data_IF_561571372128
#
_entry.id   IF_561571372128
#
_cell.length_a   1.000
_cell.length_b   1.000
_cell.length_c   1.000
_cell.angle_alpha   90.00
_cell.angle_beta   90.00
_cell.angle_gamma   90.00
#
_symmetry.space_group_name_H-M   'P 1'
#
loop_
_entity.id
_entity.type
_entity.pdbx_description
1 polymer ?
#
# COMPACT_ATOMS: atom_id res chain seq x y z
N UNK A 1 -3.47 25.35 -15.66
CA UNK A 1 -1.94 26.09 -16.13
C UNK A 1 -0.96 26.16 -14.70
N UNK A 2 0.04 25.65 -14.68
CA UNK A 2 1.12 26.32 -13.42
C UNK A 2 2.09 26.69 -14.68
N UNK A 3 2.59 28.19 -14.41
CA UNK A 3 2.92 28.80 -15.20
C UNK A 3 2.71 30.23 -15.33
N UNK A 4 1.27 30.85 -15.71
CA UNK A 4 0.79 31.88 -16.00
C UNK A 4 0.03 32.87 -14.44
N UNK A 5 0.56 34.08 -14.48
CA UNK A 5 0.40 34.55 -12.90
C UNK A 5 -1.20 35.22 -12.66
N UNK A 6 -2.16 35.41 -12.23
CA UNK A 6 -3.39 35.83 -11.70
C UNK A 6 -3.34 36.99 -12.69
N UNK A 7 -2.43 38.07 -12.34
CA UNK A 7 -2.74 38.90 -13.47
C UNK A 7 -3.08 39.09 -15.21
N UNK A 8 -2.27 37.95 -15.59
CA UNK A 8 -2.48 37.60 -17.14
C UNK A 8 -3.36 37.02 -17.32
N UNK A 9 -4.31 36.00 -16.16
CA UNK A 9 -5.19 35.34 -16.34
C UNK A 9 -6.52 36.17 -16.51
N UNK A 10 -6.28 37.22 -15.49
CA UNK A 10 -7.27 38.69 -15.51
C UNK A 10 -7.38 39.37 -16.61
N UNK A 11 -6.08 39.63 -17.36
CA UNK A 11 -6.17 40.59 -18.50
C UNK A 11 -6.82 39.39 -19.50
N UNK A 12 -6.01 38.42 -19.24
CA UNK A 12 -7.27 37.89 -20.71
C UNK A 12 -8.64 37.46 -20.74
N UNK A 13 -9.23 36.91 -19.58
CA UNK A 13 -10.36 36.82 -19.16
C UNK A 13 -11.17 38.58 -19.64
N UNK A 14 -10.54 39.19 -19.47
CA UNK A 14 -10.93 41.21 -19.66
C UNK A 14 -11.06 40.66 -21.02
N UNK A 15 -9.76 40.67 -21.85
CA UNK A 15 -9.83 40.67 -22.80
C UNK A 15 -10.62 39.99 -24.11
N UNK A 16 -10.85 38.87 -23.55
CA UNK A 16 -12.41 38.29 -23.92
C UNK A 16 -13.33 38.05 -23.73
N UNK A 17 -14.00 38.79 -22.43
CA UNK A 17 -15.08 38.84 -22.26
C UNK A 17 -15.78 38.05 -21.55
N UNK A 18 -14.87 36.86 -20.62
CA UNK A 18 -15.39 35.97 -20.21
C UNK A 18 -16.00 36.43 -18.88
N UNK A 19 -16.83 35.84 -18.46
CA UNK A 19 -18.13 36.13 -17.20
C UNK A 19 -17.77 35.08 -16.35
N UNK A 20 -16.82 35.18 -15.29
CA UNK A 20 -17.01 34.05 -14.19
C UNK A 20 -17.24 34.04 -12.63
N UNK A 21 -18.11 33.13 -12.04
CA UNK A 21 -18.42 33.43 -10.97
C UNK A 21 -17.55 33.26 -9.89
N UNK A 22 -17.44 34.04 -9.11
CA UNK A 22 -16.86 34.25 -7.47
C UNK A 22 -17.41 34.21 -6.97
N UNK A 23 -17.50 32.59 -6.09
CA UNK A 23 -18.03 31.77 -5.19
C UNK A 23 -17.40 32.73 -4.21
N UNK A 24 -17.89 33.26 -3.20
CA UNK A 24 -18.08 33.69 -1.40
C UNK A 24 -17.17 32.88 -0.82
N UNK A 25 -17.11 31.51 -1.15
CA UNK A 25 -16.04 30.44 -0.27
C UNK A 25 -14.38 30.88 -0.69
N UNK A 26 -13.86 31.52 -1.64
CA UNK A 26 -12.90 32.21 -2.25
C UNK A 26 -12.57 32.93 -1.42
N UNK A 27 -12.96 33.56 -0.57
CA UNK A 27 -12.71 34.76 0.05
C UNK A 27 -12.54 34.27 1.26
N UNK A 28 -13.09 33.00 2.17
CA UNK A 28 -13.00 32.80 3.06
C UNK A 28 -11.71 32.25 3.87
N UNK A 29 -10.81 33.07 4.84
CA UNK A 29 -10.16 32.79 5.13
C UNK A 29 -9.72 31.46 6.39
N UNK A 30 -10.61 30.50 6.87
CA UNK A 30 -11.00 29.99 7.60
C UNK A 30 -10.21 28.83 6.76
N UNK A 31 -9.82 28.33 5.43
CA UNK A 31 -8.92 27.81 5.01
C UNK A 31 -7.63 28.11 5.03
N UNK A 32 -6.79 27.15 4.72
CA UNK A 32 -5.50 27.44 4.54
C UNK A 32 -4.58 28.39 3.49
N UNK A 33 -5.21 27.51 2.78
CA UNK A 33 -5.54 28.33 1.14
C UNK A 33 -5.36 29.53 1.11
N UNK A 34 -6.58 29.65 1.45
CA UNK A 34 -7.20 31.31 1.68
C UNK A 34 -6.40 32.22 1.86
N UNK A 35 -6.12 31.42 3.14
CA UNK A 35 -5.29 33.03 3.95
C UNK A 35 -3.91 32.99 4.05
N UNK A 36 -3.30 32.31 3.60
CA UNK A 36 -2.13 32.35 2.65
C UNK A 36 -1.96 33.49 1.71
N UNK A 37 -3.26 33.39 0.35
CA UNK A 37 -3.36 33.70 -0.57
C UNK A 37 -3.71 35.14 -0.02
N UNK A 38 -4.54 35.52 0.81
CA UNK A 38 -5.27 36.70 1.07
C UNK A 38 -4.26 37.21 1.88
N UNK A 39 -4.22 36.79 3.11
CA UNK A 39 -3.01 37.80 4.36
C UNK A 39 -1.86 37.51 4.07
N UNK A 40 -0.99 36.20 4.27
CA UNK A 40 0.38 35.96 4.18
C UNK A 40 1.05 36.46 2.93
N UNK A 41 1.04 36.44 1.91
CA UNK A 41 1.61 36.14 0.66
C UNK A 41 1.56 38.10 0.56
N UNK A 42 0.92 38.71 0.14
CA UNK A 42 0.78 39.78 0.23
C UNK A 42 1.76 40.59 1.01
N UNK A 43 1.80 40.84 2.09
CA UNK A 43 2.50 41.11 3.30
C UNK A 43 3.96 40.75 2.92
N UNK A 44 4.31 39.09 2.52
CA UNK A 44 5.63 38.87 1.77
C UNK A 44 6.28 39.75 0.29
N UNK A 45 5.03 39.82 -0.23
CA UNK A 45 5.53 40.51 -1.64
C UNK A 45 5.65 42.19 -1.55
N UNK A 46 5.40 42.39 -0.32
CA UNK A 46 5.29 44.05 -0.01
C UNK A 46 7.34 44.05 0.31
N UNK A 47 7.77 43.04 1.15
CA UNK A 47 8.93 43.34 1.90
C UNK A 47 10.11 42.50 0.60
N UNK A 48 9.24 41.42 0.09
CA UNK A 48 10.04 40.51 -1.13
C UNK A 48 9.59 40.71 -2.34
N UNK A 49 9.52 41.65 -3.54
CA UNK A 49 8.54 42.05 -4.35
C UNK A 49 8.72 40.41 -5.33
N UNK A 50 9.75 39.47 -5.00
CA UNK A 50 9.85 38.23 -5.82
C UNK A 50 9.89 36.93 -5.17
N UNK A 51 9.43 37.09 -3.84
CA UNK A 51 8.95 36.01 -2.99
C UNK A 51 8.60 34.97 -3.86
N UNK A 52 7.70 35.33 -4.54
CA UNK A 52 6.66 33.96 -5.29
C UNK A 52 7.58 33.37 -6.64
N UNK A 53 8.09 34.20 -7.14
CA UNK A 53 9.42 33.44 -7.70
C UNK A 53 10.39 33.00 -7.67
N UNK A 54 10.92 33.35 -6.08
CA UNK A 54 11.82 32.49 -5.42
C UNK A 54 11.30 30.92 -4.87
N UNK A 55 10.37 31.03 -4.57
CA UNK A 55 10.05 29.93 -3.82
C UNK A 55 9.21 29.14 -5.04
N UNK A 56 9.04 29.55 -5.75
CA UNK A 56 8.65 28.74 -7.58
C UNK A 56 9.77 27.84 -8.01
N UNK A 57 11.02 28.48 -8.06
CA UNK A 57 12.23 28.03 -8.18
C UNK A 57 13.14 27.20 -7.41
N UNK A 58 12.74 27.60 -5.62
CA UNK A 58 13.19 26.33 -5.20
C UNK A 58 12.41 25.28 -5.17
N UNK A 59 11.07 25.23 -5.69
CA UNK A 59 10.37 24.05 -5.74
C UNK A 59 10.69 23.11 -7.16
N UNK A 60 10.87 23.77 -7.95
CA UNK A 60 11.62 23.42 -9.21
C UNK A 60 13.01 22.76 -9.07
N UNK A 61 13.75 23.54 -8.54
CA UNK A 61 14.82 22.26 -8.27
C UNK A 61 14.33 21.22 -7.02
N UNK A 62 13.50 20.99 -6.32
CA UNK A 62 13.32 20.27 -5.34
C UNK A 62 12.80 19.21 -6.34
N UNK A 63 12.25 19.64 -7.14
CA UNK A 63 11.88 18.62 -8.43
C UNK A 63 12.83 17.48 -9.15
N UNK A 64 13.69 18.39 -9.57
CA UNK A 64 15.06 18.31 -10.31
C UNK A 64 15.35 17.45 -9.17
N UNK A 65 16.02 17.53 -8.65
CA UNK A 65 16.81 16.60 -7.43
C UNK A 65 15.65 15.56 -6.90
N UNK A 66 14.95 15.06 -7.01
CA UNK A 66 13.89 13.93 -6.50
C UNK A 66 13.90 13.24 -8.10
N UNK A 67 14.10 13.73 -8.86
CA UNK A 67 13.69 13.57 -10.01
C UNK A 67 15.34 12.57 -10.40
N UNK A 68 16.40 13.39 -10.08
CA UNK A 68 17.75 12.75 -10.15
C UNK A 68 18.05 11.46 -9.12
N UNK A 69 17.05 11.22 -8.18
CA UNK A 69 17.18 10.49 -7.00
C UNK A 69 16.49 9.31 -8.03
N UNK A 70 15.29 9.83 -8.31
CA UNK A 70 14.51 8.42 -8.70
C UNK A 70 15.38 7.45 -9.74
N UNK A 71 16.40 8.78 -10.68
CA UNK A 71 17.53 7.88 -11.57
C UNK A 71 18.44 7.21 -11.05
N UNK A 72 18.82 7.60 -9.83
CA UNK A 72 20.26 6.77 -9.49
C UNK A 72 19.55 5.61 -8.21
N UNK A 73 18.51 5.88 -8.18
CA UNK A 73 17.74 4.96 -6.63
C UNK A 73 17.44 3.34 -7.81
N UNK A 74 16.92 4.09 -8.92
CA UNK A 74 15.99 2.86 -9.63
C UNK A 74 16.55 1.43 -9.95
N UNK A 75 17.57 1.48 -9.98
CA UNK A 75 18.41 -0.02 -10.07
C UNK A 75 18.44 -0.81 -8.81
N UNK A 76 18.59 -0.12 -7.85
CA UNK A 76 18.47 -0.82 -6.10
C UNK A 76 17.34 -0.84 -5.82
N UNK A 77 16.13 0.07 -6.36
CA UNK A 77 15.07 -0.22 -5.65
C UNK A 77 14.08 -1.31 -6.86
N UNK A 78 14.72 -1.94 -8.33
CA UNK A 78 14.64 -3.03 -8.53
C UNK A 78 15.01 -4.16 -7.98
N UNK A 79 16.38 -4.11 -7.52
CA UNK A 79 16.99 -5.52 -7.00
C UNK A 79 16.60 -5.93 -5.98
N UNK A 80 15.58 -4.49 -4.63
CA UNK A 80 15.17 -4.83 -3.58
C UNK A 80 13.95 -5.58 -3.79
N UNK A 81 13.04 -5.43 -4.95
CA UNK A 81 11.70 -5.19 -5.01
C UNK A 81 11.88 -6.97 -5.56
N UNK A 82 10.84 -7.43 -5.89
CA UNK A 82 10.23 -8.67 -5.98
C UNK A 82 9.12 -8.79 -7.37
N UNK A 83 8.79 -9.45 -7.69
CA UNK A 83 7.62 -9.44 -8.95
C UNK A 83 6.14 -9.33 -7.82
N UNK A 84 5.97 -9.71 -7.15
CA UNK A 84 5.03 -9.39 -6.22
C UNK A 84 4.93 -7.82 -5.50
N UNK A 85 5.99 -6.94 -5.98
CA UNK A 85 6.56 -5.65 -5.78
C UNK A 85 6.39 -5.44 -4.62
N UNK A 86 6.82 -6.42 -3.77
CA UNK A 86 7.34 -6.38 -2.01
C UNK A 86 8.58 -5.86 -1.76
N UNK A 87 9.27 -5.39 -0.83
CA UNK A 87 10.35 -4.87 -0.40
C UNK A 87 10.97 -5.56 0.38
N UNK A 88 12.48 -5.88 -0.35
CA UNK A 88 13.25 -6.73 1.21
C UNK A 88 13.79 -6.18 2.25
N UNK A 89 14.13 -6.20 3.08
CA UNK A 89 13.85 -5.61 4.72
C UNK A 89 15.69 -5.64 4.62
N UNK A 90 16.44 -6.85 4.43
CA UNK A 90 17.78 -6.62 4.65
C UNK A 90 18.21 -5.65 3.97
N UNK A 91 17.87 -5.69 2.64
CA UNK A 91 19.12 -5.10 1.80
C UNK A 91 18.87 -3.20 2.00
N UNK A 92 17.64 -2.92 3.20
CA UNK A 92 17.04 -1.46 3.34
C UNK A 92 18.12 -1.34 4.77
N UNK A 93 18.29 -1.99 5.41
CA UNK A 93 18.86 -2.37 6.44
C UNK A 93 20.31 -1.35 6.61
N UNK A 94 21.39 -2.12 5.62
CA UNK A 94 22.38 -2.08 5.04
C UNK A 94 22.33 -0.09 4.99
N UNK A 95 22.02 -0.02 4.31
CA UNK A 95 21.70 1.82 3.72
C UNK A 95 21.12 2.83 4.99
N UNK A 96 22.20 3.83 4.64
CA UNK A 96 21.17 4.91 5.53
C UNK A 96 19.85 5.30 5.79
N UNK A 97 19.87 6.05 6.48
CA UNK A 97 18.39 6.47 7.00
C UNK A 97 17.80 7.25 5.51
N UNK A 98 18.62 7.88 4.98
CA UNK A 98 18.33 9.18 4.01
C UNK A 98 17.90 8.27 2.93
N UNK A 99 18.78 7.28 2.74
CA UNK A 99 18.81 6.42 1.46
C UNK A 99 17.90 5.10 1.38
N UNK A 100 17.40 4.88 2.77
CA UNK A 100 16.21 4.21 2.89
C UNK A 100 14.66 4.61 2.80
N UNK A 101 14.54 5.72 3.11
CA UNK A 101 13.58 6.54 3.10
C UNK A 101 13.22 7.47 1.85
N UNK A 102 14.04 7.39 0.90
CA UNK A 102 14.13 7.82 -0.41
C UNK A 102 13.84 6.58 -1.36
N UNK A 103 13.89 5.22 -0.90
CA UNK A 103 13.39 3.99 -1.77
C UNK A 103 12.11 3.59 -1.37
N UNK A 104 12.34 3.51 0.27
CA UNK A 104 10.59 3.29 0.69
C UNK A 104 9.80 4.65 -0.24
N UNK A 105 9.88 5.95 -0.20
CA UNK A 105 9.29 6.98 -1.17
C UNK A 105 8.71 6.22 -2.36
N UNK A 106 9.79 6.16 -3.25
CA UNK A 106 9.81 5.81 -4.65
C UNK A 106 9.14 4.07 -4.64
N UNK A 107 9.40 3.59 -3.83
CA UNK A 107 8.70 2.16 -3.60
C UNK A 107 6.70 2.42 -3.48
N UNK A 108 6.90 3.41 -2.39
CA UNK A 108 5.33 3.47 -2.06
C UNK A 108 4.52 4.46 -3.46
N UNK A 109 5.51 5.58 -3.93
CA UNK A 109 4.82 5.64 -4.95
C UNK A 109 4.47 5.15 -6.39
N UNK A 110 4.99 3.75 -6.58
CA UNK A 110 4.50 2.97 -7.44
C UNK A 110 3.12 2.47 -7.41
N UNK A 111 2.68 2.42 -6.11
CA UNK A 111 0.83 2.00 -6.07
C UNK A 111 0.27 3.64 -5.93
N UNK A 112 -0.92 3.21 -6.08
CA UNK A 112 -2.13 4.41 -6.24
C UNK A 112 -2.45 4.93 -4.67
N UNK A 113 -1.50 5.38 -3.75
CA UNK A 113 -1.66 5.89 -2.47
C UNK A 113 -1.28 7.03 -1.87
N UNK A 114 -1.66 8.05 -1.42
CA UNK A 114 -0.94 9.64 -0.79
C UNK A 114 0.24 8.80 -0.29
N UNK A 115 1.44 10.12 -1.03
CA UNK A 115 2.72 9.86 -0.61
C UNK A 115 2.71 10.36 0.78
N UNK A 116 3.45 9.23 1.79
CA UNK A 116 3.37 9.62 3.36
C UNK A 116 4.20 10.61 4.25
N UNK A 117 3.60 11.55 4.72
CA UNK A 117 4.48 12.16 5.68
C UNK A 117 6.13 11.78 5.85
N UNK A 118 7.33 12.17 6.73
CA UNK A 118 8.33 11.84 7.04
C UNK A 118 8.03 10.60 8.51
N UNK A 119 7.25 11.15 9.08
CA UNK A 119 6.54 10.68 10.02
C UNK A 119 6.13 9.57 10.36
N UNK A 120 5.69 9.07 8.88
CA UNK A 120 4.28 8.03 8.78
C UNK A 120 5.98 6.74 8.12
N UNK A 121 7.05 7.32 7.39
CA UNK A 121 7.91 6.42 6.85
C UNK A 121 8.87 5.67 7.47
N UNK A 122 8.93 6.69 9.02
CA UNK A 122 9.62 6.16 10.16
C UNK A 122 9.04 5.63 10.61
N UNK A 123 7.95 5.54 10.81
CA UNK A 123 7.13 4.22 11.76
C UNK A 123 6.81 3.07 10.93
N UNK A 124 6.89 3.27 9.79
CA UNK A 124 6.65 2.34 8.42
C UNK A 124 8.56 1.12 8.80
N UNK A 125 9.34 2.34 9.15
CA UNK A 125 10.81 1.06 9.75
C UNK A 125 10.76 0.89 11.17
N UNK A 126 10.42 1.46 12.21
CA UNK A 126 10.72 0.98 13.28
C UNK A 126 9.12 0.24 14.21
N UNK A 127 8.30 0.31 13.32
CA UNK A 127 7.37 -0.25 14.23
C UNK A 127 7.10 -1.58 13.05
N UNK A 128 7.18 -1.69 11.79
CA UNK A 128 6.93 -2.76 10.64
C UNK A 128 7.92 -3.55 10.53
N UNK A 129 9.14 -2.73 9.67
CA UNK A 129 10.44 -3.12 9.69
C UNK A 129 11.16 -4.14 10.57
N UNK A 130 11.63 -3.40 11.44
CA UNK A 130 12.33 -3.99 12.67
C UNK A 130 11.43 -4.75 13.75
N UNK A 131 10.21 -4.68 13.66
CA UNK A 131 9.32 -5.51 14.94
C UNK A 131 10.38 -6.64 15.35
N UNK A 132 9.66 -7.78 16.20
CA UNK A 132 9.76 -8.41 16.57
C UNK A 132 9.19 -9.56 15.41
N UNK A 133 10.27 -10.95 14.88
CA UNK A 133 9.66 -11.86 14.04
C UNK A 133 8.08 -12.69 14.86
N UNK A 134 7.39 -12.58 15.76
CA UNK A 134 6.35 -12.72 16.23
C UNK A 134 5.35 -11.94 16.34
N UNK A 135 5.75 -10.61 16.15
CA UNK A 135 4.95 -9.81 15.93
C UNK A 135 4.02 -9.36 14.76
N UNK A 136 2.73 -9.83 14.54
CA UNK A 136 2.15 -9.37 13.17
C UNK A 136 1.80 -7.26 13.06
N UNK A 137 3.19 -6.91 13.04
CA UNK A 137 2.80 -5.37 13.01
C UNK A 137 2.26 -5.12 11.63
N UNK A 138 1.14 -4.15 11.80
CA UNK A 138 0.22 -3.00 10.80
C UNK A 138 0.40 -1.92 10.50
N UNK A 139 0.47 -0.85 9.80
CA UNK A 139 0.51 0.34 9.79
C UNK A 139 -0.26 0.49 8.52
N UNK A 140 -1.60 1.78 8.59
CA UNK A 140 -2.11 1.91 7.73
C UNK A 140 -1.75 3.49 6.75
N UNK A 141 -2.15 3.15 5.69
CA UNK A 141 -1.57 4.55 5.03
C UNK A 141 -3.06 4.75 3.74
N UNK A 142 -3.95 5.90 4.66
CA UNK A 142 -4.88 6.09 3.61
C UNK A 142 -6.44 4.41 3.54
N UNK A 143 -6.16 4.14 2.46
CA UNK A 143 -6.86 3.48 1.92
C UNK A 143 -6.01 2.13 2.01
N UNK A 144 -5.02 2.03 2.44
CA UNK A 144 -3.57 0.54 2.18
C UNK A 144 -3.30 -0.03 3.84
N UNK A 145 -2.40 -0.84 3.82
CA UNK A 145 -1.89 -1.41 4.92
C UNK A 145 -0.58 -1.77 4.42
N UNK A 146 0.95 -1.16 5.21
CA UNK A 146 2.14 -1.48 5.21
C UNK A 146 2.42 -2.91 5.72
N UNK A 147 2.82 -4.40 5.88
CA UNK A 147 3.00 -5.46 6.83
C UNK A 147 3.95 -6.04 6.40
N UNK A 148 4.67 -6.08 7.13
CA UNK A 148 6.43 -7.57 7.34
C UNK A 148 5.64 -8.84 7.26
N UNK A 149 6.42 -9.61 5.98
CA UNK A 149 6.28 -11.02 5.94
C UNK A 149 7.46 -11.41 5.37
N UNK A 150 8.14 -12.80 6.24
CA UNK A 150 9.41 -13.01 5.56
C UNK A 150 11.21 -11.96 4.80
N UNK A 151 10.75 -11.39 5.67
CA UNK A 151 11.65 -9.95 5.38
C UNK A 151 11.68 -8.85 4.76
N UNK A 152 10.10 -9.47 4.11
CA UNK A 152 9.95 -7.98 2.83
C UNK A 152 8.75 -7.43 3.53
N UNK A 153 8.83 -6.01 2.93
CA UNK A 153 7.15 -5.57 3.27
C UNK A 153 6.50 -5.49 2.26
N UNK A 154 5.28 -5.56 2.18
CA UNK A 154 3.74 -5.58 1.51
C UNK A 154 2.99 -4.34 1.74
N UNK A 155 2.87 -3.35 0.74
CA UNK A 155 1.64 -2.58 0.64
C UNK A 155 0.75 -2.87 0.17
N UNK A 156 -0.75 -3.14 0.82
CA UNK A 156 -1.29 -4.22 0.65
C UNK A 156 -3.09 -3.01 0.46
N UNK A 157 -4.24 -3.47 -0.16
CA UNK A 157 -5.06 -2.68 0.68
C UNK A 157 -5.83 -3.24 2.35
N UNK A 158 -6.37 -2.92 2.78
CA UNK A 158 -7.08 -3.11 3.71
C UNK A 158 -8.18 -4.80 3.19
N UNK A 159 -7.77 -5.72 4.20
CA UNK A 159 -8.42 -7.31 4.16
C UNK A 159 -9.59 -7.02 5.15
N UNK A 160 -10.53 -7.21 4.73
CA UNK A 160 -11.64 -7.89 5.69
C UNK A 160 -11.34 -8.98 6.46
N UNK A 161 -11.81 -8.76 7.72
CA UNK A 161 -11.73 -9.90 8.71
C UNK A 161 -12.44 -11.17 8.55
N UNK A 162 -11.91 -12.14 8.04
CA UNK A 162 -12.18 -13.64 7.69
C UNK A 162 -12.11 -14.37 9.09
N UNK A 163 -11.80 -14.07 10.47
CA UNK A 163 -11.18 -14.67 11.23
C UNK A 163 -12.46 -15.69 11.66
N UNK A 164 -13.62 -15.25 11.85
CA UNK A 164 -15.04 -16.22 12.12
C UNK A 164 -15.89 -16.35 11.06
N UNK A 165 -15.23 -16.39 9.59
CA UNK A 165 -16.29 -17.05 8.84
C UNK A 165 -15.52 -18.53 8.90
N UNK A 166 -17.17 -19.11 8.54
CA UNK A 166 -17.13 -20.47 8.32
C UNK A 166 -17.41 -20.92 6.93
N UNK A 167 -16.95 -21.76 5.74
CA UNK A 167 -17.33 -21.62 4.34
C UNK A 167 -17.38 -23.23 4.77
N UNK A 168 -18.62 -23.36 4.30
CA UNK A 168 -19.33 -24.79 3.86
C UNK A 168 -18.82 -25.20 2.89
N UNK A 169 -17.97 -26.18 2.62
CA UNK A 169 -17.24 -26.92 1.48
C UNK A 169 -17.61 -28.14 1.19
N UNK A 170 -18.19 -28.76 0.45
CA UNK A 170 -17.98 -30.87 -0.13
C UNK A 170 -16.61 -30.64 -0.54
N UNK A 171 -15.80 -30.38 -1.38
CA UNK A 171 -15.04 -31.04 -2.10
C UNK A 171 -15.29 -31.29 -3.49
N UNK A 172 -16.11 -31.33 -4.09
CA UNK A 172 -16.72 -32.03 -5.40
C UNK A 172 -17.02 -30.34 -6.48
N UNK A 173 -17.22 -29.07 -5.86
CA UNK A 173 -17.18 -27.63 -7.17
C UNK A 173 -16.04 -27.00 -6.08
N UNK A 174 -15.10 -26.26 -7.04
CA UNK A 174 -14.28 -24.83 -6.60
C UNK A 174 -15.20 -23.97 -5.68
N UNK A 175 -15.15 -23.93 -4.63
CA UNK A 175 -15.54 -22.75 -3.57
C UNK A 175 -14.71 -21.67 -3.75
N UNK A 176 -15.55 -20.37 -4.63
CA UNK A 176 -14.57 -19.20 -3.96
C UNK A 176 -14.55 -18.53 -2.66
N UNK A 177 -13.19 -18.27 -2.48
CA UNK A 177 -12.98 -17.88 -1.18
C UNK A 177 -13.48 -16.00 -1.17
N UNK A 178 -13.64 -15.26 -0.16
CA UNK A 178 -14.00 -14.34 0.19
C UNK A 178 -12.98 -12.78 -0.40
N UNK A 179 -13.37 -11.77 0.16
CA UNK A 179 -12.21 -11.01 -0.25
C UNK A 179 -11.43 -11.19 -1.19
N UNK A 180 -12.15 -11.49 -2.97
CA UNK A 180 -10.72 -12.23 -4.07
C UNK A 180 -9.90 -12.89 -3.40
N UNK A 181 -9.89 -13.74 -2.75
CA UNK A 181 -8.39 -14.93 -1.99
C UNK A 181 -8.46 -16.36 -3.31
N UNK A 182 -9.31 -15.85 -4.32
CA UNK A 182 -8.90 -16.81 -5.17
C UNK A 182 -10.54 -17.93 -4.80
N UNK A 183 -10.01 -19.09 -5.73
CA UNK A 183 -11.01 -20.39 -6.15
C UNK A 183 -10.15 -21.99 -4.69
N UNK A 184 -11.01 -22.31 -4.42
CA UNK A 184 -10.47 -23.54 -3.96
C UNK A 184 -10.58 -24.33 -4.47
N UNK A 185 -10.07 -25.40 -4.79
CA UNK A 185 -10.93 -26.55 -5.75
C UNK A 185 -9.60 -27.83 -5.51
N UNK A 186 -10.05 -28.95 -5.34
CA UNK A 186 -10.18 -30.77 -5.22
C UNK A 186 -8.96 -30.54 -6.43
N UNK A 187 -7.63 -31.15 -6.35
CA UNK A 187 -7.14 -31.64 -7.56
C UNK A 187 -6.59 -33.15 -7.12
N UNK A 188 -6.77 -34.03 -7.79
CA UNK A 188 -6.34 -35.28 -7.72
C UNK A 188 -4.74 -35.59 -8.07
N UNK A 189 -4.31 -35.46 -7.37
CA UNK A 189 -2.74 -35.21 -7.04
C UNK A 189 -2.10 -36.45 -6.27
N UNK A 190 -0.94 -36.53 -6.14
CA UNK A 190 -0.42 -37.47 -5.13
C UNK A 190 -0.30 -37.63 -3.80
N UNK A 191 -0.50 -35.96 -3.14
CA UNK A 191 -0.88 -35.84 -1.44
C UNK A 191 -2.22 -36.27 -1.36
N UNK A 192 -2.97 -37.56 -1.08
CA UNK A 192 -3.90 -37.80 -0.97
C UNK A 192 -4.90 -37.42 0.84
N UNK A 193 -5.53 -36.01 0.67
CA UNK A 193 -6.57 -35.67 1.81
C UNK A 193 -7.43 -36.91 1.63
N UNK A 194 -7.56 -37.44 3.20
CA UNK A 194 -8.99 -38.77 2.66
C UNK A 194 -10.62 -37.70 2.76
N UNK A 195 -11.10 -38.44 1.76
CA UNK A 195 -12.47 -38.00 1.42
C UNK A 195 -13.07 -37.77 2.88
N UNK A 196 -13.58 -36.66 3.04
CA UNK A 196 -14.83 -37.04 4.19
C UNK A 196 -16.16 -37.99 4.26
N UNK A 197 -16.27 -38.61 5.19
CA UNK A 197 -17.14 -39.61 5.33
C UNK A 197 -18.68 -39.21 4.74
N UNK A 198 -19.22 -39.76 3.82
CA UNK A 198 -21.19 -39.02 3.60
C UNK A 198 -21.97 -38.19 4.44
N UNK A 199 -21.49 -38.31 5.78
CA UNK A 199 -22.08 -37.53 7.32
C UNK A 199 -21.16 -36.41 7.65
N UNK A 200 -20.17 -36.44 6.98
CA UNK A 200 -18.97 -35.41 7.50
C UNK A 200 -19.20 -34.41 6.59
N UNK A 201 -18.90 -32.96 7.11
CA UNK A 201 -19.39 -31.87 6.72
C UNK A 201 -18.11 -31.12 6.86
N UNK A 202 -17.15 -31.03 6.08
CA UNK A 202 -16.07 -30.23 5.36
C UNK A 202 -16.15 -28.47 5.67
N UNK A 203 -15.62 -27.59 6.27
CA UNK A 203 -15.48 -26.53 6.30
C UNK A 203 -14.25 -25.80 5.89
N UNK A 204 -14.37 -24.54 5.51
CA UNK A 204 -13.49 -23.97 5.45
C UNK A 204 -13.08 -22.69 6.33
N UNK A 205 -12.07 -22.60 6.77
CA UNK A 205 -12.02 -21.52 8.12
C UNK A 205 -10.67 -20.84 8.26
N UNK A 206 -10.30 -19.53 8.38
CA UNK A 206 -9.55 -18.97 8.23
C UNK A 206 -8.71 -18.45 9.25
N UNK A 207 -9.38 -18.66 10.39
CA UNK A 207 -8.29 -18.69 11.33
C UNK A 207 -8.66 -20.28 12.57
N UNK A 208 -7.47 -20.80 13.24
CA UNK A 208 -7.44 -22.17 14.14
C UNK A 208 -7.47 -21.99 15.69
N UNK A 209 -8.24 -21.86 16.43
CA UNK A 209 -7.81 -21.86 18.05
C UNK A 209 -7.92 -23.25 18.15
N UNK A 210 -8.14 -24.64 17.48
CA UNK A 210 -8.52 -25.53 17.62
C UNK A 210 -7.24 -26.79 17.36
N UNK A 211 -7.03 -26.96 18.64
CA UNK A 211 -6.22 -28.48 18.12
C UNK A 211 -7.20 -29.39 17.87
N UNK A 212 -6.76 -29.76 16.59
CA UNK A 212 -8.00 -30.77 16.08
C UNK A 212 -6.74 -31.97 16.34
N UNK A 213 -8.13 -32.91 17.26
CA UNK A 213 -7.96 -34.24 17.25
C UNK A 213 -7.84 -34.96 15.70
N UNK A 214 -7.00 -35.47 15.21
CA UNK A 214 -6.67 -36.53 14.30
C UNK A 214 -7.83 -36.20 13.23
N UNK A 215 -7.64 -35.89 12.37
CA UNK A 215 -7.76 -36.07 11.24
C UNK A 215 -8.02 -35.02 9.79
N UNK A 216 -7.05 -35.05 9.53
CA UNK A 216 -5.98 -33.85 8.67
C UNK A 216 -6.42 -33.86 7.26
N UNK A 217 -7.20 -32.65 6.61
CA UNK A 217 -7.67 -32.30 5.92
C UNK A 217 -6.35 -30.90 4.93
N UNK A 218 -5.29 -31.42 4.32
CA UNK A 218 -4.86 -30.32 3.57
C UNK A 218 -5.32 -29.60 2.56
N UNK A 219 -5.69 -28.41 3.11
CA UNK A 219 -6.26 -27.26 1.88
C UNK A 219 -5.22 -26.79 0.61
N UNK A 220 -5.52 -26.90 -0.73
CA UNK A 220 -4.40 -26.90 -1.66
C UNK A 220 -5.12 -25.17 -1.93
N UNK A 221 -4.98 -24.03 -1.66
CA UNK A 221 -5.35 -22.90 -2.48
C UNK A 221 -5.00 -22.37 -3.78
N UNK A 222 -5.59 -22.27 -4.77
CA UNK A 222 -5.13 -22.29 -6.38
C UNK A 222 -5.77 -20.97 -6.78
N UNK A 223 -4.74 -19.82 -6.78
CA UNK A 223 -5.20 -18.44 -7.48
C UNK A 223 -5.35 -18.12 -8.82
N UNK A 224 -6.28 -18.10 -9.88
CA UNK A 224 -6.44 -18.10 -10.91
C UNK A 224 -5.13 -17.13 -11.26
N UNK A 225 -4.73 -17.26 -12.15
CA UNK A 225 -3.28 -16.56 -12.82
C UNK A 225 -2.02 -16.69 -11.95
N UNK A 226 -1.65 -17.25 -10.98
CA UNK A 226 -0.36 -17.43 -10.73
C UNK A 226 0.01 -19.60 -10.49
N UNK A 227 0.73 -19.52 -11.31
CA UNK A 227 1.08 -21.70 -11.15
C UNK A 227 1.24 -21.58 -10.31
N UNK A 228 1.62 -21.16 -8.78
CA UNK A 228 2.12 -21.69 -7.28
C UNK A 228 0.46 -22.54 -6.80
N UNK A 229 1.17 -23.96 -6.59
CA UNK A 229 0.23 -24.25 -5.42
C UNK A 229 0.67 -24.39 -4.35
N UNK A 230 -0.28 -24.52 -3.23
CA UNK A 230 0.61 -24.01 -1.76
C UNK A 230 0.08 -25.25 -0.84
N UNK A 231 0.39 -26.06 -0.56
CA UNK A 231 -0.01 -27.14 0.89
C UNK A 231 0.64 -26.67 2.09
N UNK A 232 -0.24 -27.01 3.45
CA UNK A 232 0.25 -26.15 4.43
C UNK A 232 -0.04 -27.73 4.78
N UNK A 233 1.20 -27.83 6.42
CA UNK A 233 1.42 -29.15 6.75
C UNK A 233 0.71 -28.87 8.47
N UNK A 234 0.29 -29.19 8.75
CA UNK A 234 -0.11 -29.68 10.42
C UNK A 234 0.49 -29.15 11.55
N UNK A 235 1.04 -28.71 12.24
CA UNK A 235 1.59 -28.29 12.85
C UNK A 235 2.04 -27.25 13.34
N UNK A 236 2.08 -25.56 14.21
CA UNK A 236 2.89 -24.78 14.57
C UNK A 236 2.51 -23.92 13.43
N UNK A 237 1.20 -23.58 12.30
CA UNK A 237 1.63 -22.31 11.21
C UNK A 237 -0.01 -21.57 11.94
N UNK A 238 -0.33 -20.84 12.23
CA UNK A 238 -1.12 -19.47 12.44
C UNK A 238 -0.94 -19.26 11.01
N UNK A 239 -2.17 -19.67 9.78
CA UNK A 239 -2.35 -19.45 8.50
C UNK A 239 -2.74 -18.23 8.35
N UNK A 240 -1.99 -17.28 8.76
CA UNK A 240 -3.03 -15.88 8.65
C UNK A 240 -2.82 -15.70 7.41
N UNK A 241 -4.19 -15.21 7.13
CA UNK A 241 -4.22 -15.10 5.23
C UNK A 241 -4.13 -14.19 4.30
N UNK A 242 -3.04 -13.52 5.42
CA UNK A 242 -1.79 -12.45 4.56
C UNK A 242 -1.00 -13.63 3.91
N UNK A 243 -0.58 -14.63 4.60
CA UNK A 243 0.07 -15.45 4.08
C UNK A 243 0.19 -16.36 2.93
N UNK A 244 -1.33 -16.39 2.37
CA UNK A 244 -1.74 -16.91 0.98
C UNK A 244 -1.72 -15.61 0.06
N UNK A 245 -1.91 -14.34 0.27
CA UNK A 245 -1.76 -13.17 -0.37
C UNK A 245 -0.18 -12.65 -0.66
N UNK A 246 0.89 -12.73 0.27
CA UNK A 246 2.32 -12.34 0.12
C UNK A 246 3.09 -13.27 -0.44
N UNK A 247 2.89 -14.39 -0.43
CA UNK A 247 3.20 -15.76 -1.60
C UNK A 247 3.58 -15.55 -2.77
N UNK A 248 2.62 -14.42 -3.72
CA UNK A 248 1.93 -14.37 -5.13
C UNK A 248 3.77 -14.02 -5.76
#
# INVERSE_FOLDING_TARGET
MLGVSRQQLEHYARRHTLSWIDDDSNQDARFDRNFLRLQVLPLLQQRWPHFAEATARSASLCAEQEQLLDELLAEQLQTLQDDARSLAIDGLSVCSAARRFALLRRWIAGFAVSMPAREQLQRVWDEVALARRDAEPQLHLGGYQIRRFRQRLYLLPPLADLHDQRLAWTGETPLTLPDGLGVLSREGGADRVCAPLPQQRVSVRFASAVRCASSDVRIRVRRKNCGRSWVFRPGSVNVSLYSIMMSS
#
